data_IF_420458940600
#
_entry.id   IF_420458940600
#
_cell.length_a   1.000
_cell.length_b   1.000
_cell.length_c   1.000
_cell.angle_alpha   90.00
_cell.angle_beta   90.00
_cell.angle_gamma   90.00
#
_symmetry.space_group_name_H-M   'P 1'
#
loop_
_entity.id
_entity.type
_entity.pdbx_description
1 polymer ?
#
# COMPACT_ATOMS: atom_id res chain seq x y z
N UNK A 1 -38.39 22.58 -16.96
CA UNK A 1 -38.34 20.95 -17.66
C UNK A 1 -36.87 20.63 -17.46
N UNK A 2 -36.11 20.37 -16.35
CA UNK A 2 -34.92 20.23 -16.29
C UNK A 2 -34.55 18.98 -14.96
N UNK A 3 -35.71 18.82 -14.35
CA UNK A 3 -35.82 17.20 -13.75
C UNK A 3 -35.69 15.89 -13.99
N UNK A 4 -36.26 16.15 -15.50
CA UNK A 4 -36.62 14.51 -16.38
C UNK A 4 -35.58 13.92 -17.09
N UNK A 5 -34.19 14.46 -17.27
CA UNK A 5 -32.68 14.16 -17.91
C UNK A 5 -31.63 13.80 -17.03
N UNK A 6 -31.66 14.01 -15.37
CA UNK A 6 -30.87 12.83 -13.95
C UNK A 6 -30.89 12.25 -13.94
N UNK A 7 -32.60 11.64 -14.00
CA UNK A 7 -32.72 10.62 -13.96
C UNK A 7 -32.40 9.29 -14.81
N UNK A 8 -32.57 9.39 -15.99
CA UNK A 8 -32.28 8.25 -17.26
C UNK A 8 -30.90 8.32 -17.24
N UNK A 9 -29.77 8.74 -16.55
CA UNK A 9 -28.62 8.20 -16.93
C UNK A 9 -27.57 7.25 -15.84
N UNK A 10 -28.24 7.72 -14.28
CA UNK A 10 -28.28 6.81 -13.64
C UNK A 10 -28.58 5.41 -13.61
N UNK A 11 -29.32 4.56 -14.78
CA UNK A 11 -30.14 3.65 -15.12
C UNK A 11 -29.82 3.11 -16.32
N UNK A 12 -28.31 3.55 -17.33
CA UNK A 12 -27.61 2.94 -18.16
C UNK A 12 -27.20 1.70 -17.49
N UNK A 13 -27.36 0.22 -18.28
CA UNK A 13 -27.05 -0.61 -17.65
C UNK A 13 -25.79 -0.82 -18.26
N UNK A 14 -25.09 0.36 -19.30
CA UNK A 14 -23.74 -0.08 -19.58
C UNK A 14 -23.05 0.51 -18.41
N UNK A 15 -23.20 1.93 -17.85
CA UNK A 15 -22.33 2.47 -16.67
C UNK A 15 -22.30 1.74 -15.44
N UNK A 16 -23.26 0.58 -15.26
CA UNK A 16 -23.53 -0.36 -14.22
C UNK A 16 -22.66 -1.25 -14.39
N UNK A 17 -22.85 -1.73 -15.47
CA UNK A 17 -21.44 -3.00 -15.77
C UNK A 17 -20.24 -2.54 -16.19
N UNK A 18 -19.76 -1.30 -16.60
CA UNK A 18 -18.54 -0.67 -16.41
C UNK A 18 -18.10 -0.41 -14.53
N UNK A 19 -19.01 0.22 -14.10
CA UNK A 19 -18.70 0.59 -12.48
C UNK A 19 -18.76 -1.44 -11.60
N UNK A 20 -19.56 -2.36 -12.16
CA UNK A 20 -19.90 -3.54 -11.55
C UNK A 20 -17.97 -4.31 -11.70
N UNK A 21 -17.68 -3.79 -12.74
CA UNK A 21 -16.54 -4.44 -13.72
C UNK A 21 -15.31 -3.57 -13.19
N UNK A 22 -15.18 -2.17 -12.73
CA UNK A 22 -14.18 -1.87 -11.77
C UNK A 22 -14.20 -2.49 -10.33
N UNK A 23 -14.99 -2.58 -9.79
CA UNK A 23 -15.18 -3.08 -8.42
C UNK A 23 -15.20 -4.69 -8.41
N UNK A 24 -14.68 -5.27 -9.54
CA UNK A 24 -14.42 -6.92 -9.98
C UNK A 24 -12.96 -7.15 -10.27
N UNK A 25 -12.79 -6.28 -10.85
CA UNK A 25 -11.05 -6.25 -11.57
C UNK A 25 -10.33 -5.22 -10.95
N UNK A 26 -11.02 -4.31 -9.63
CA UNK A 26 -9.99 -3.32 -8.74
C UNK A 26 -9.80 -1.92 -9.66
N UNK A 27 -9.62 -0.94 -8.88
CA UNK A 27 -9.16 0.19 -9.64
C UNK A 27 -7.83 0.32 -10.37
N UNK A 28 -7.86 0.90 -11.22
CA UNK A 28 -6.39 1.40 -11.43
C UNK A 28 -5.25 2.08 -10.88
N UNK A 29 -4.43 1.50 -10.96
CA UNK A 29 -3.43 2.33 -10.07
C UNK A 29 -3.31 3.79 -10.66
N UNK A 30 -3.01 4.84 -9.82
CA UNK A 30 -3.10 6.37 -10.32
C UNK A 30 -1.65 6.50 -10.83
N UNK A 31 -1.44 7.19 -12.18
CA UNK A 31 -0.15 7.87 -12.14
C UNK A 31 0.72 8.62 -11.67
N UNK A 32 -0.06 9.72 -10.90
CA UNK A 32 0.59 10.85 -9.94
C UNK A 32 0.11 10.26 -8.13
N UNK A 33 0.76 8.81 -8.21
CA UNK A 33 0.42 8.91 -6.55
C UNK A 33 1.56 9.57 -5.57
N UNK A 34 2.95 9.48 -6.20
CA UNK A 34 4.26 10.56 -5.60
C UNK A 34 3.44 11.83 -5.21
N UNK A 35 3.97 12.51 -4.64
CA UNK A 35 3.99 14.21 -4.50
C UNK A 35 4.65 14.97 -5.52
N UNK A 36 4.53 15.38 -6.84
CA UNK A 36 4.96 16.14 -7.47
C UNK A 36 4.60 17.93 -7.93
N UNK A 37 6.02 18.16 -8.12
CA UNK A 37 5.68 19.79 -8.05
C UNK A 37 5.59 20.13 -9.64
N UNK A 38 5.16 21.59 -9.92
CA UNK A 38 5.31 22.16 -11.57
C UNK A 38 4.31 21.63 -12.27
N UNK A 39 3.08 20.65 -11.98
CA UNK A 39 1.42 20.41 -12.80
C UNK A 39 0.87 21.53 -11.85
N UNK A 40 0.02 21.77 -12.79
CA UNK A 40 -1.13 23.11 -12.84
C UNK A 40 -2.76 22.56 -13.08
N UNK A 41 -2.77 21.31 -13.78
CA UNK A 41 -3.87 20.41 -14.23
C UNK A 41 -4.51 19.90 -13.20
N UNK A 42 -4.60 20.01 -11.99
CA UNK A 42 -5.73 19.20 -11.10
C UNK A 42 -6.60 19.92 -10.86
N UNK A 43 -7.69 18.85 -10.55
CA UNK A 43 -8.73 18.93 -10.56
C UNK A 43 -9.54 18.43 -8.77
N UNK A 44 -10.37 19.27 -8.02
CA UNK A 44 -10.79 19.07 -6.76
C UNK A 44 -12.38 19.19 -6.99
N UNK A 45 -12.96 18.89 -5.87
CA UNK A 45 -14.35 18.34 -5.23
C UNK A 45 -14.75 20.10 -5.31
N UNK A 46 -15.76 20.54 -5.66
CA UNK A 46 -16.47 21.56 -5.89
C UNK A 46 -16.50 22.02 -3.98
N UNK A 47 -16.48 23.23 -3.30
CA UNK A 47 -16.53 23.64 -2.34
C UNK A 47 -15.45 22.93 -1.34
N UNK A 48 -14.53 22.03 -1.96
CA UNK A 48 -13.10 21.73 -1.28
C UNK A 48 -11.48 21.80 -2.21
N UNK A 49 -10.68 22.34 -0.92
CA UNK A 49 -9.72 22.73 -1.30
C UNK A 49 -8.27 21.51 -0.87
N UNK A 50 -8.75 20.79 -0.05
CA UNK A 50 -7.75 19.89 0.81
C UNK A 50 -7.87 18.43 0.04
N UNK A 51 -8.26 18.42 -1.27
CA UNK A 51 -8.20 17.32 -1.93
C UNK A 51 -7.95 17.80 -3.30
N UNK A 52 -7.36 16.74 -4.23
CA UNK A 52 -6.58 16.79 -5.87
C UNK A 52 -6.80 15.63 -6.23
N UNK A 53 -7.16 15.56 -7.76
CA UNK A 53 -7.38 15.03 -8.66
C UNK A 53 -6.50 15.02 -10.10
N UNK A 54 -5.66 14.01 -10.36
CA UNK A 54 -5.43 13.91 -11.44
C UNK A 54 -5.98 13.92 -12.54
N UNK A 55 -5.83 14.38 -13.69
CA UNK A 55 -6.58 14.68 -14.85
C UNK A 55 -7.06 13.26 -15.27
N UNK A 56 -5.71 11.63 -15.68
CA UNK A 56 -6.28 10.32 -15.68
C UNK A 56 -7.16 9.73 -14.82
N UNK A 57 -7.31 10.30 -13.30
CA UNK A 57 -8.11 9.96 -12.00
C UNK A 57 -9.79 10.03 -12.52
N UNK A 58 -9.61 11.73 -13.10
CA UNK A 58 -10.80 12.15 -13.62
C UNK A 58 -11.52 11.43 -15.01
N UNK A 59 -10.97 11.22 -15.79
CA UNK A 59 -11.00 10.68 -16.74
C UNK A 59 -11.53 9.24 -16.98
N UNK A 60 -10.54 8.14 -16.05
CA UNK A 60 -11.10 7.13 -16.04
C UNK A 60 -12.28 6.68 -15.21
N UNK A 61 -12.02 7.39 -13.95
CA UNK A 61 -12.93 7.00 -12.68
C UNK A 61 -14.07 7.75 -12.72
N UNK A 62 -14.47 9.13 -13.01
CA UNK A 62 -15.66 10.08 -12.78
C UNK A 62 -16.43 10.64 -14.23
N UNK A 63 -15.69 10.88 -15.17
CA UNK A 63 -16.09 11.03 -16.47
C UNK A 63 -17.63 10.43 -16.91
N UNK A 64 -17.10 9.46 -16.83
CA UNK A 64 -18.11 8.73 -17.22
C UNK A 64 -19.58 8.13 -16.34
N UNK A 65 -19.45 9.06 -15.11
CA UNK A 65 -20.13 8.92 -13.69
C UNK A 65 -21.34 10.21 -13.51
N UNK A 66 -22.29 10.19 -12.79
CA UNK A 66 -23.14 11.06 -12.36
C UNK A 66 -22.22 12.26 -11.29
N UNK A 67 -21.14 12.14 -10.92
CA UNK A 67 -20.35 12.54 -10.05
C UNK A 67 -19.63 13.70 -11.08
N UNK A 68 -19.33 13.40 -12.41
CA UNK A 68 -18.34 14.46 -12.95
C UNK A 68 -18.46 15.76 -12.95
N UNK A 69 -20.13 16.07 -12.41
CA UNK A 69 -20.16 17.39 -12.26
C UNK A 69 -20.06 18.01 -11.11
N UNK A 70 -19.47 17.38 -10.64
CA UNK A 70 -18.95 17.40 -8.89
C UNK A 70 -17.34 18.41 -8.90
N UNK A 71 -17.02 17.65 -9.83
CA UNK A 71 -15.72 18.04 -9.70
C UNK A 71 -15.47 19.49 -11.08
N UNK A 72 -14.31 20.21 -10.08
CA UNK A 72 -13.72 21.18 -11.11
C UNK A 72 -12.44 21.44 -10.75
N UNK A 73 -11.85 22.81 -11.83
CA UNK A 73 -10.09 22.73 -11.47
C UNK A 73 -9.92 23.22 -10.55
N UNK A 74 -8.47 22.64 -9.70
CA UNK A 74 -8.53 23.13 -8.43
C UNK A 74 -7.97 24.54 -8.89
N UNK A 75 -7.70 25.35 -7.39
CA UNK A 75 -6.93 26.49 -7.51
C UNK A 75 -5.55 26.92 -8.25
N UNK A 76 -4.92 27.88 -8.56
CA UNK A 76 -3.55 27.69 -8.84
C UNK A 76 -2.66 27.82 -7.42
N UNK A 77 -1.50 27.05 -7.60
CA UNK A 77 -0.64 27.48 -6.53
C UNK A 77 0.50 27.24 -7.00
N UNK A 78 1.82 27.41 -5.62
CA UNK A 78 3.13 27.98 -5.69
C UNK A 78 3.81 26.45 -7.24
N UNK A 79 4.38 26.97 -8.23
CA UNK A 79 4.90 25.59 -9.29
C UNK A 79 6.05 24.81 -8.33
N UNK A 80 6.49 25.06 -7.17
CA UNK A 80 7.15 24.78 -6.24
C UNK A 80 6.17 24.02 -5.19
N UNK A 81 5.05 23.75 -5.04
CA UNK A 81 4.18 22.94 -4.01
C UNK A 81 4.18 22.02 -4.78
N UNK A 82 4.51 20.33 -3.82
CA UNK A 82 4.34 19.05 -4.78
C UNK A 82 3.55 18.77 -3.81
N UNK A 83 1.90 18.68 -5.27
CA UNK A 83 0.93 17.97 -4.64
C UNK A 83 0.82 15.93 -5.19
N UNK A 84 -0.30 15.75 -4.46
CA UNK A 84 -0.78 13.99 -4.83
C UNK A 84 -1.71 14.00 -5.41
N UNK A 85 -2.01 13.23 -6.17
CA UNK A 85 -3.61 12.74 -6.89
C UNK A 85 -3.87 11.83 -5.09
N UNK A 86 -5.46 12.35 -4.95
CA UNK A 86 -5.86 11.45 -3.84
C UNK A 86 -6.07 10.11 -4.08
N UNK A 87 -6.16 9.48 -5.44
CA UNK A 87 -6.39 7.70 -5.40
C UNK A 87 -5.36 7.63 -5.39
N UNK A 88 -3.78 8.52 -4.91
CA UNK A 88 -2.93 7.67 -4.29
C UNK A 88 -2.89 6.87 -2.71
N UNK A 89 -3.80 7.77 -2.61
CA UNK A 89 -4.11 7.30 -0.91
C UNK A 89 -5.23 5.66 -1.03
N UNK A 90 -4.44 4.82 -0.48
CA UNK A 90 -5.45 3.63 -0.54
C UNK A 90 -6.93 3.96 0.47
N UNK A 91 -6.80 5.06 1.30
CA UNK A 91 -7.81 5.11 1.79
C UNK A 91 -9.33 6.08 1.22
N UNK A 92 -8.93 7.14 0.40
CA UNK A 92 -8.73 7.31 -1.12
C UNK A 92 -10.20 6.47 -2.09
N UNK A 93 -9.09 6.04 -2.18
CA UNK A 93 -9.65 4.66 -3.02
C UNK A 93 -10.84 4.12 -2.63
N UNK A 94 -10.63 3.37 -0.90
CA UNK A 94 -11.36 2.42 -0.13
C UNK A 94 -12.57 3.04 -0.29
N UNK A 95 -12.57 5.01 0.27
CA UNK A 95 -13.69 5.49 0.02
C UNK A 95 -14.41 5.52 -1.46
N UNK A 96 -14.30 5.58 -2.46
CA UNK A 96 -14.46 5.53 -3.73
C UNK A 96 -15.26 3.51 -3.37
N UNK A 97 -14.83 3.04 -3.84
CA UNK A 97 -15.21 1.61 -3.70
C UNK A 97 -16.67 1.64 -2.64
N UNK A 98 -16.42 1.80 -1.73
CA UNK A 98 -17.40 2.19 -0.56
C UNK A 98 -18.69 2.69 -1.40
N UNK A 99 -18.51 4.14 -1.92
CA UNK A 99 -19.83 4.99 -2.19
C UNK A 99 -19.85 4.04 -3.35
N UNK A 100 -19.37 3.12 -4.36
CA UNK A 100 -19.81 2.68 -5.52
C UNK A 100 -20.64 1.15 -5.30
N UNK A 101 -20.89 0.44 -3.75
CA UNK A 101 -20.98 -0.60 -3.64
C UNK A 101 -22.37 0.14 -2.47
N UNK A 102 -22.30 0.92 -2.27
CA UNK A 102 -23.20 1.64 -1.08
C UNK A 102 -24.29 2.31 -1.90
N UNK A 103 -24.38 2.39 -3.03
CA UNK A 103 -24.98 3.46 -4.15
C UNK A 103 -25.07 4.93 -3.61
N UNK A 104 -23.75 5.55 -3.20
CA UNK A 104 -24.25 6.97 -2.60
C UNK A 104 -24.38 7.08 -3.88
N UNK A 105 -24.92 8.77 -3.72
CA UNK A 105 -25.32 9.66 -4.68
C UNK A 105 -24.73 11.33 -4.57
N UNK A 106 -23.28 11.08 -3.43
CA UNK A 106 -22.65 11.94 -3.31
C UNK A 106 -21.14 11.63 -2.71
N UNK A 107 -20.19 12.46 -2.85
CA UNK A 107 -19.17 11.69 -2.50
C UNK A 107 -17.93 12.29 -1.21
N UNK A 108 -19.24 12.06 -0.18
CA UNK A 108 -19.22 12.71 1.47
C UNK A 108 -17.89 11.58 2.02
N UNK A 109 -17.84 10.36 1.75
CA UNK A 109 -16.84 9.48 1.85
C UNK A 109 -15.48 10.14 1.59
N UNK A 110 -15.07 10.56 0.62
CA UNK A 110 -13.99 11.08 -0.11
C UNK A 110 -14.02 12.52 0.62
N UNK A 111 -14.36 13.25 1.07
CA UNK A 111 -14.40 14.62 1.54
C UNK A 111 -14.11 14.53 2.93
N UNK A 112 -15.13 13.51 3.75
CA UNK A 112 -14.73 13.26 5.16
C UNK A 112 -13.62 12.83 5.26
N UNK A 113 -12.96 11.83 4.42
CA UNK A 113 -11.03 11.15 4.71
C UNK A 113 -10.19 12.54 3.90
N UNK A 114 -10.27 13.16 3.17
CA UNK A 114 -9.76 14.64 3.13
C UNK A 114 -9.57 15.20 4.12
N UNK A 115 -10.71 15.59 4.83
CA UNK A 115 -11.10 16.44 6.07
C UNK A 115 -10.02 15.47 7.28
N UNK A 116 -9.95 14.60 7.55
CA UNK A 116 -9.65 13.68 8.53
C UNK A 116 -7.56 13.57 8.17
N UNK A 117 -7.60 13.59 6.71
CA UNK A 117 -6.07 14.24 6.60
C UNK A 117 -5.19 15.78 7.15
N UNK A 118 -6.64 16.41 6.61
CA UNK A 118 -5.99 17.75 6.75
C UNK A 118 -5.59 17.94 8.48
N UNK A 119 -6.95 17.60 9.30
CA UNK A 119 -7.06 18.16 10.88
C UNK A 119 -6.55 17.07 11.82
N UNK A 120 -6.00 15.63 11.25
CA UNK A 120 -4.88 14.75 12.15
C UNK A 120 -3.47 15.03 11.40
N UNK A 121 -3.25 14.30 12.64
CA UNK A 121 -1.57 14.50 12.71
C UNK A 121 -1.44 13.40 11.40
N UNK A 122 -0.07 13.31 10.18
CA UNK A 122 -0.26 12.32 9.67
C UNK A 122 0.07 10.90 10.54
N UNK A 123 -0.29 10.36 9.37
CA UNK A 123 0.17 8.43 10.08
C UNK A 123 2.33 8.76 9.97
N UNK A 124 2.77 8.28 10.95
CA UNK A 124 4.28 8.04 10.92
C UNK A 124 5.19 7.50 10.16
N UNK A 125 3.86 6.37 9.10
CA UNK A 125 4.50 5.33 8.55
C UNK A 125 5.16 4.03 9.55
N UNK A 126 6.29 3.87 8.66
CA UNK A 126 7.36 2.95 9.55
C UNK A 126 8.35 4.06 10.52
N UNK A 127 8.16 4.95 10.60
CA UNK A 127 9.11 5.64 11.40
C UNK A 127 8.34 5.41 12.73
N UNK A 128 9.13 4.98 14.16
CA UNK A 128 8.63 5.11 15.59
C UNK A 128 8.56 6.29 15.93
N UNK A 129 7.29 6.40 16.14
CA UNK A 129 7.08 7.70 17.11
C UNK A 129 6.34 7.57 18.51
N UNK A 130 6.29 8.43 19.02
CA UNK A 130 5.76 9.03 20.63
C UNK A 130 4.77 9.33 20.18
N UNK A 131 3.50 8.98 19.92
CA UNK A 131 2.18 9.95 20.22
C UNK A 131 0.86 8.98 21.02
N UNK A 132 0.12 9.10 21.09
CA UNK A 132 -1.34 8.60 21.77
C UNK A 132 -1.82 7.69 20.55
N UNK A 133 -1.22 6.26 20.94
CA UNK A 133 -1.76 4.89 20.20
C UNK A 133 -3.06 4.23 20.89
N UNK A 134 -3.55 4.06 19.45
CA UNK A 134 -4.86 3.27 19.60
C UNK A 134 -4.27 1.36 19.43
N UNK A 135 -4.76 0.54 20.37
CA UNK A 135 -4.76 -0.64 20.37
C UNK A 135 -6.15 -1.69 20.69
N UNK A 136 -6.06 -3.16 19.80
CA UNK A 136 -7.02 -3.96 20.39
C UNK A 136 -7.07 -4.45 21.54
N UNK A 137 -8.23 -4.87 21.76
CA UNK A 137 -8.06 -5.52 23.13
C UNK A 137 -8.73 -6.98 22.63
N UNK A 138 -7.97 -7.95 23.35
CA UNK A 138 -8.51 -9.28 23.55
C UNK A 138 -9.97 -9.43 24.80
N UNK A 139 -10.63 -10.92 24.17
CA UNK A 139 -11.45 -10.95 25.20
C UNK A 139 -10.98 -11.07 26.42
N UNK A 140 -10.09 -10.85 27.10
CA UNK A 140 -9.67 -11.10 28.51
C UNK A 140 -9.16 -9.46 28.96
N UNK A 141 -9.34 -8.09 27.89
CA UNK A 141 -9.29 -7.12 27.96
C UNK A 141 -8.30 -6.65 28.12
N UNK A 142 -6.86 -7.45 27.59
CA UNK A 142 -5.64 -7.34 27.36
C UNK A 142 -5.60 -6.72 25.88
N UNK A 143 -4.56 -5.86 26.15
CA UNK A 143 -4.35 -5.17 24.12
C UNK A 143 -2.99 -6.18 23.82
N UNK A 144 -3.80 -6.33 22.66
CA UNK A 144 -3.05 -7.16 21.42
C UNK A 144 -1.61 -6.80 21.54
N UNK A 145 -0.62 -7.49 21.56
CA UNK A 145 0.94 -7.15 21.78
C UNK A 145 1.68 -6.62 20.10
N UNK A 146 2.10 -5.42 20.21
CA UNK A 146 2.83 -5.44 18.75
C UNK A 146 2.20 -4.61 17.66
N UNK A 147 0.73 -4.28 18.34
CA UNK A 147 -0.69 -3.78 17.18
C UNK A 147 -0.49 -2.46 17.40
N UNK A 148 -0.43 -1.15 17.16
CA UNK A 148 -0.21 0.39 17.45
C UNK A 148 -0.90 0.73 16.16
N UNK A 149 -2.17 1.78 16.59
CA UNK A 149 -2.90 2.19 15.52
C UNK A 149 -2.34 4.08 15.81
N UNK A 150 -2.13 5.00 15.27
CA UNK A 150 -2.25 5.95 15.17
C UNK A 150 -3.59 6.36 14.87
N UNK A 151 -4.10 7.91 15.39
CA UNK A 151 -5.02 8.57 15.78
C UNK A 151 -5.58 8.90 14.33
N UNK A 152 -4.68 9.35 13.26
CA UNK A 152 -5.10 9.40 11.82
C UNK A 152 -5.90 8.20 11.49
N UNK A 153 -5.52 7.20 11.54
CA UNK A 153 -5.67 5.69 10.50
C UNK A 153 -7.14 5.15 11.56
N UNK A 154 -7.36 5.49 12.28
CA UNK A 154 -8.61 5.15 13.44
C UNK A 154 -9.36 5.86 12.92
N UNK A 155 -9.54 7.19 13.18
CA UNK A 155 -10.19 7.85 12.26
C UNK A 155 -10.86 7.54 11.04
N UNK A 156 -9.99 7.23 9.95
CA UNK A 156 -10.15 7.06 9.34
C UNK A 156 -11.09 5.66 8.66
N UNK A 157 -10.93 4.73 9.50
CA UNK A 157 -10.86 3.33 9.65
C UNK A 157 -12.82 3.62 10.22
N UNK A 158 -12.83 4.12 11.31
CA UNK A 158 -14.05 4.62 11.98
C UNK A 158 -15.19 4.99 10.33
N UNK A 159 -14.27 5.84 10.27
CA UNK A 159 -15.72 6.90 8.98
C UNK A 159 -15.70 6.05 8.01
N UNK A 160 -15.09 5.31 7.63
CA UNK A 160 -15.08 4.22 6.17
C UNK A 160 -16.22 2.82 6.66
N UNK A 161 -15.61 2.52 7.65
CA UNK A 161 -16.63 1.41 8.53
C UNK A 161 -17.00 1.10 10.03
N UNK A 162 -17.99 2.11 9.68
CA UNK A 162 -19.17 2.94 11.10
C UNK A 162 -19.17 1.35 12.04
N UNK A 163 -18.86 0.19 11.29
CA UNK A 163 -19.42 -1.19 12.61
C UNK A 163 -18.01 -1.30 13.05
N UNK A 164 -16.69 -0.80 13.06
CA UNK A 164 -16.05 -0.47 13.91
C UNK A 164 -15.72 -0.05 14.57
N UNK A 165 -16.36 1.26 14.51
CA UNK A 165 -16.50 2.41 15.70
C UNK A 165 -15.83 1.77 17.10
N UNK A 166 -15.08 2.15 18.09
CA UNK A 166 -14.79 1.90 19.52
C UNK A 166 -14.23 0.45 19.80
N UNK A 167 -14.08 -0.30 18.74
CA UNK A 167 -12.89 -1.24 18.69
C UNK A 167 -11.81 -0.93 18.59
N UNK A 168 -11.10 -0.08 18.21
CA UNK A 168 -10.06 0.59 18.60
C UNK A 168 -10.08 1.43 19.92
N UNK A 169 -9.09 1.24 21.52
CA UNK A 169 -9.22 1.83 22.11
C UNK A 169 -7.67 2.60 22.46
N UNK A 170 -7.74 3.96 23.10
CA UNK A 170 -6.45 4.37 22.80
C UNK A 170 -6.10 3.42 24.08
N UNK A 171 -4.39 3.17 24.15
CA UNK A 171 -3.34 2.75 25.04
C UNK A 171 -3.32 3.69 26.42
N UNK A 172 -2.66 2.87 27.56
CA UNK A 172 -2.88 3.41 28.41
C UNK A 172 -1.71 4.54 28.98
N UNK A 173 -1.48 5.65 29.05
CA UNK A 173 -0.71 6.92 28.58
C UNK A 173 0.46 6.20 29.31
N UNK A 174 1.21 5.92 29.87
CA UNK A 174 2.61 5.29 30.17
C UNK A 174 3.15 3.73 29.00
N UNK A 175 2.29 3.51 28.49
CA UNK A 175 2.32 2.92 26.67
C UNK A 175 2.21 3.65 25.53
N UNK A 176 1.74 5.03 25.65
CA UNK A 176 1.86 5.73 24.87
C UNK A 176 3.31 6.79 24.34
N UNK A 177 4.25 6.41 25.26
CA UNK A 177 5.42 6.60 25.80
C UNK A 177 6.32 6.42 24.73
N UNK A 178 6.02 4.47 24.60
CA UNK A 178 6.80 3.54 23.87
C UNK A 178 7.04 4.15 22.48
N UNK A 179 7.69 4.25 21.70
CA UNK A 179 8.19 4.61 20.24
C UNK A 179 7.63 3.31 20.03
N UNK A 180 6.44 3.61 19.02
CA UNK A 180 5.64 2.55 18.13
C UNK A 180 5.68 2.94 16.93
N UNK A 181 5.68 1.79 15.42
CA UNK A 181 5.31 2.46 14.18
C UNK A 181 3.61 2.08 14.18
N UNK A 182 3.06 2.32 13.07
CA UNK A 182 1.43 1.99 13.01
C UNK A 182 1.22 0.94 12.40
N UNK A 183 0.61 0.04 12.91
CA UNK A 183 0.03 -1.63 12.39
C UNK A 183 -0.30 -1.04 11.00
N UNK A 184 -1.41 -0.57 10.53
CA UNK A 184 -1.98 0.05 8.96
C UNK A 184 -1.31 1.25 8.50
N UNK A 185 0.44 1.01 8.74
CA UNK A 185 0.84 2.07 8.02
C UNK A 185 0.64 1.37 6.22
N UNK A 186 0.72 2.20 5.29
CA UNK A 186 0.91 2.34 3.50
C UNK A 186 2.25 1.89 3.22
N UNK A 187 3.16 1.59 3.76
CA UNK A 187 4.10 1.29 3.19
C UNK A 187 4.71 -0.37 3.74
N UNK A 188 3.47 -0.56 4.64
CA UNK A 188 3.66 -2.21 4.86
C UNK A 188 3.25 -3.26 3.44
N UNK A 189 3.65 -4.20 4.28
CA UNK A 189 3.48 -5.55 2.96
C UNK A 189 2.45 -5.84 3.90
N UNK A 190 1.81 -5.46 4.89
CA UNK A 190 0.76 -5.94 5.61
C UNK A 190 -0.62 -5.73 5.76
N UNK A 191 -0.08 -4.18 4.76
CA UNK A 191 -1.28 -2.83 4.77
C UNK A 191 -2.68 -3.82 4.31
N UNK A 192 -2.20 -4.21 3.20
CA UNK A 192 -3.74 -4.70 2.46
C UNK A 192 -4.32 -5.84 2.70
N UNK A 193 -3.56 -6.94 3.31
CA UNK A 193 -4.44 -8.26 3.95
C UNK A 193 -5.26 -7.54 5.58
N UNK A 194 -5.00 -6.41 6.14
CA UNK A 194 -5.38 -6.03 7.48
C UNK A 194 -6.52 -4.78 7.19
N UNK A 195 -6.49 -4.19 5.79
CA UNK A 195 -7.75 -3.49 5.27
C UNK A 195 -8.41 -4.46 4.66
N UNK A 196 -8.44 -5.84 4.34
CA UNK A 196 -9.07 -6.75 3.96
C UNK A 196 -9.98 -7.42 5.03
N UNK A 197 -9.26 -7.42 6.14
CA UNK A 197 -9.86 -7.96 7.05
C UNK A 197 -10.46 -7.10 7.61
N UNK A 198 -10.30 -6.09 7.98
CA UNK A 198 -11.43 -4.80 8.31
C UNK A 198 -12.26 -4.57 7.61
N UNK A 199 -12.62 -4.77 6.46
CA UNK A 199 -13.43 -4.48 5.26
C UNK A 199 -14.55 -5.83 5.51
N UNK A 200 -13.68 -6.66 5.75
CA UNK A 200 -14.09 -8.18 5.78
C UNK A 200 -15.26 -8.06 7.00
N UNK A 201 -14.90 -7.79 8.18
CA UNK A 201 -15.47 -8.01 9.10
C UNK A 201 -16.35 -6.74 9.33
N UNK A 202 -16.09 -5.62 8.57
CA UNK A 202 -17.65 -4.77 8.68
C UNK A 202 -18.68 -5.11 8.12
N UNK A 203 -18.38 -5.60 6.41
CA UNK A 203 -19.13 -6.01 6.11
C UNK A 203 -20.02 -7.50 6.44
N UNK A 204 -19.46 -8.29 7.29
CA UNK A 204 -20.20 -9.67 7.92
C UNK A 204 -21.16 -8.82 9.36
N UNK A 205 -20.58 -7.72 9.87
CA UNK A 205 -20.80 -7.00 10.85
C UNK A 205 -22.25 -6.07 10.47
N UNK A 206 -22.26 -5.77 8.88
CA UNK A 206 -23.60 -5.31 8.32
C UNK A 206 -24.56 -6.34 8.04
N UNK A 207 -24.40 -7.84 7.43
CA UNK A 207 -25.02 -8.74 7.06
C UNK A 207 -25.62 -9.40 8.07
N UNK A 208 -24.97 -9.64 9.32
CA UNK A 208 -25.48 -10.14 10.68
C UNK A 208 -26.65 -9.05 11.48
N UNK A 209 -26.46 -7.56 11.24
CA UNK A 209 -26.96 -6.73 11.73
C UNK A 209 -26.65 -6.54 13.50
N UNK A 210 -25.43 -6.28 13.69
CA UNK A 210 -24.73 -6.39 15.23
C UNK A 210 -23.40 -6.20 15.15
N UNK A 211 -23.19 -5.89 16.28
CA UNK A 211 -21.76 -4.86 16.73
C UNK A 211 -20.81 -6.01 16.05
N UNK A 212 -19.42 -5.41 15.30
CA UNK A 212 -18.60 -6.66 14.65
C UNK A 212 -17.78 -7.17 15.80
N UNK A 213 -17.40 -8.48 15.50
CA UNK A 213 -16.99 -9.22 16.54
C UNK A 213 -15.07 -8.92 15.97
N UNK A 214 -14.02 -8.35 16.75
CA UNK A 214 -12.81 -8.40 16.85
C UNK A 214 -11.89 -9.94 16.45
N UNK A 215 -12.63 -10.65 17.21
CA UNK A 215 -11.72 -11.83 16.87
C UNK A 215 -10.99 -12.37 15.68
N UNK A 216 -11.79 -12.27 14.61
CA UNK A 216 -10.78 -12.96 13.16
C UNK A 216 -9.94 -11.52 13.05
N UNK A 217 -10.02 -10.64 13.40
CA UNK A 217 -8.66 -9.37 13.50
C UNK A 217 -7.84 -9.83 14.16
N UNK A 218 -7.76 -9.96 15.27
CA UNK A 218 -6.83 -10.16 16.70
C UNK A 218 -6.22 -11.38 15.84
N UNK A 219 -6.69 -12.93 15.99
CA UNK A 219 -6.28 -13.93 15.03
C UNK A 219 -5.43 -13.53 14.02
N UNK A 220 -5.47 -12.88 13.46
CA UNK A 220 -4.98 -12.63 12.30
C UNK A 220 -3.44 -11.44 12.22
N UNK A 221 -3.93 -10.73 13.58
CA UNK A 221 -2.79 -9.59 14.08
C UNK A 221 -2.01 -10.81 14.79
N UNK A 222 -2.77 -11.30 15.77
CA UNK A 222 -1.29 -12.70 16.46
C UNK A 222 -0.63 -13.26 15.37
N UNK A 223 -1.42 -13.85 14.55
CA UNK A 223 -0.45 -14.71 13.39
C UNK A 223 0.77 -13.96 12.62
N UNK A 224 0.69 -12.48 12.48
CA UNK A 224 1.22 -11.73 11.52
C UNK A 224 2.51 -11.41 12.63
N UNK A 225 2.17 -11.07 14.19
CA UNK A 225 3.23 -10.10 14.83
C UNK A 225 4.24 -11.05 14.92
N UNK A 226 4.13 -12.58 15.01
CA UNK A 226 4.86 -13.22 15.23
C UNK A 226 5.70 -13.72 13.72
N UNK A 227 5.65 -13.18 13.04
CA UNK A 227 6.04 -13.42 11.76
C UNK A 227 7.38 -12.33 11.79
N UNK A 228 8.46 -12.39 11.13
CA UNK A 228 9.48 -11.15 10.87
C UNK A 228 8.52 -10.42 9.45
N UNK A 229 8.61 -9.18 9.42
CA UNK A 229 7.58 -8.42 8.54
C UNK A 229 8.84 -8.11 7.41
N UNK A 230 8.41 -8.47 6.66
CA UNK A 230 8.81 -8.16 5.22
C UNK A 230 9.78 -6.98 5.20
N UNK A 231 11.01 -7.44 4.50
CA UNK A 231 11.90 -6.16 4.39
C UNK A 231 12.42 -5.67 2.97
N UNK A 232 11.47 -5.93 2.25
CA UNK A 232 11.07 -5.46 1.02
C UNK A 232 12.04 -6.08 0.28
N UNK A 233 12.86 -4.70 -0.29
CA UNK A 233 14.27 -4.87 -1.31
C UNK A 233 15.41 -4.32 -0.74
N UNK A 234 15.17 -4.64 0.37
CA UNK A 234 16.62 -3.96 1.35
C UNK A 234 17.24 -5.57 1.73
N UNK A 235 18.54 -5.34 1.01
CA UNK A 235 19.64 -6.74 1.12
C UNK A 235 20.08 -7.07 2.61
N UNK A 236 19.84 -8.18 2.98
CA UNK A 236 20.16 -8.54 3.92
C UNK A 236 21.28 -9.72 4.29
N UNK A 237 22.34 -9.56 4.78
CA UNK A 237 23.40 -10.58 4.96
C UNK A 237 22.85 -11.62 6.03
N UNK A 238 23.61 -12.51 5.85
CA UNK A 238 22.77 -13.76 6.92
C UNK A 238 21.86 -13.91 7.48
N UNK A 239 20.86 -12.98 6.92
CA UNK A 239 19.28 -13.38 6.99
C UNK A 239 18.90 -14.91 6.71
N UNK A 240 18.03 -14.94 7.28
CA UNK A 240 17.50 -16.76 6.82
C UNK A 240 15.89 -16.48 5.78
N UNK A 241 15.52 -17.09 5.24
CA UNK A 241 14.83 -16.92 4.05
C UNK A 241 13.97 -18.32 3.95
N UNK A 242 13.18 -18.65 3.05
CA UNK A 242 12.45 -19.51 2.09
C UNK A 242 12.98 -19.49 1.26
N UNK A 243 13.70 -20.44 0.50
CA UNK A 243 13.88 -20.80 -1.39
C UNK A 243 13.65 -22.05 -1.20
N UNK A 244 13.99 -21.86 -2.74
CA UNK A 244 14.06 -23.05 -3.79
C UNK A 244 15.68 -23.40 -3.14
N UNK A 245 15.92 -24.33 -3.56
CA UNK A 245 17.94 -24.41 -3.41
C UNK A 245 18.24 -24.49 -4.41
N UNK A 246 17.45 -24.90 -5.79
CA UNK A 246 18.19 -24.50 -7.24
C UNK A 246 17.84 -23.32 -7.83
N UNK A 247 17.37 -22.55 -6.80
CA UNK A 247 17.00 -20.92 -7.43
C UNK A 247 18.16 -19.98 -6.42
N UNK A 248 18.36 -20.28 -5.58
CA UNK A 248 19.29 -19.72 -4.56
C UNK A 248 20.45 -19.18 -5.41
N UNK A 249 21.21 -18.11 -4.77
CA UNK A 249 20.32 -16.98 -4.07
C UNK A 249 19.07 -16.40 -4.95
N UNK A 250 19.02 -16.00 -6.38
CA UNK A 250 17.99 -14.92 -6.76
C UNK A 250 16.71 -15.41 -6.61
N UNK A 251 16.27 -16.12 -6.14
CA UNK A 251 15.16 -16.07 -5.49
C UNK A 251 15.09 -16.54 -3.89
N UNK A 252 14.67 -15.33 -2.90
CA UNK A 252 14.37 -15.93 -1.71
C UNK A 252 13.01 -14.88 -1.36
N UNK A 253 12.56 -15.43 -0.30
CA UNK A 253 11.24 -14.93 0.61
C UNK A 253 11.38 -15.10 1.81
N UNK A 254 10.43 -13.87 2.08
CA UNK A 254 10.78 -13.67 3.50
C UNK A 254 9.48 -14.36 4.21
N UNK A 255 9.60 -14.75 5.57
CA UNK A 255 8.48 -15.63 6.04
C UNK A 255 7.05 -14.71 5.93
N UNK A 256 6.93 -13.84 5.88
CA UNK A 256 5.59 -13.02 6.03
C UNK A 256 4.74 -13.01 4.39
N UNK A 257 6.02 -12.67 3.55
CA UNK A 257 5.46 -13.42 2.00
C UNK A 257 5.57 -14.82 1.88
N UNK A 258 5.76 -16.01 2.61
CA UNK A 258 5.85 -17.21 2.03
C UNK A 258 4.41 -17.61 2.79
N UNK A 259 4.11 -17.02 4.01
CA UNK A 259 2.79 -17.49 4.45
C UNK A 259 1.73 -16.44 3.71
N UNK A 260 1.54 -15.68 3.25
CA UNK A 260 0.58 -14.90 2.59
C UNK A 260 0.44 -15.57 0.67
N UNK A 261 1.57 -16.40 0.35
CA UNK A 261 1.82 -15.73 -1.13
C UNK A 261 2.12 -17.68 -1.40
N UNK A 262 2.97 -18.55 -1.14
CA UNK A 262 3.17 -19.51 -0.72
C UNK A 262 2.87 -20.45 -0.35
N UNK A 263 2.64 -20.38 0.64
CA UNK A 263 1.28 -21.39 1.85
C UNK A 263 0.04 -21.63 0.55
N UNK A 264 -0.88 -21.02 0.69
CA UNK A 264 -1.84 -20.86 -0.19
C UNK A 264 -1.48 -21.85 -1.39
N UNK A 265 -0.59 -21.55 -2.31
CA UNK A 265 -0.09 -22.66 -2.96
C UNK A 265 0.91 -23.99 -2.73
N UNK A 266 0.95 -24.50 -1.94
CA UNK A 266 1.10 -25.56 -1.43
C UNK A 266 0.59 -26.06 -0.73
N UNK A 267 -1.20 -25.46 0.15
CA UNK A 267 -2.36 -25.89 0.28
C UNK A 267 -3.09 -26.59 -0.77
N UNK A 268 -2.81 -26.08 -2.39
CA UNK A 268 -3.19 -26.43 -3.49
C UNK A 268 -3.07 -27.19 -4.04
N UNK A 269 -2.00 -28.20 -3.53
CA UNK A 269 -1.00 -29.29 -3.97
C UNK A 269 -0.09 -28.82 -5.21
N UNK A 270 0.25 -27.46 -5.40
CA UNK A 270 1.40 -26.98 -6.40
C UNK A 270 2.62 -28.03 -6.37
N UNK A 271 2.87 -28.34 -7.54
CA UNK A 271 4.49 -28.82 -7.24
C UNK A 271 5.17 -28.17 -7.25
N UNK A 272 5.51 -26.90 -7.63
CA UNK A 272 6.43 -25.82 -7.70
C UNK A 272 6.85 -25.40 -6.47
N UNK A 273 5.45 -24.68 -6.04
CA UNK A 273 5.46 -24.55 -4.31
C UNK A 273 6.51 -24.92 -3.26
N UNK A 274 5.75 -26.53 -3.52
CA UNK A 274 6.43 -27.67 -2.47
C UNK A 274 7.61 -27.59 -2.54
N UNK A 275 8.39 -27.11 -3.59
CA UNK A 275 10.03 -27.47 -3.64
C UNK A 275 10.61 -26.39 -2.67
N UNK A 276 9.94 -25.34 -1.83
CA UNK A 276 10.64 -24.40 -1.16
C UNK A 276 10.82 -25.32 -0.46
N UNK A 277 12.18 -24.79 0.80
CA UNK A 277 12.20 -25.15 2.12
C UNK A 277 11.37 -24.74 3.23
N UNK A 278 10.69 -25.60 4.07
CA UNK A 278 9.44 -25.25 5.01
C UNK A 278 10.01 -24.84 6.45
N UNK A 279 11.47 -24.46 6.68
CA UNK A 279 11.67 -23.97 7.59
C UNK A 279 12.64 -22.54 6.74
N UNK A 280 12.97 -21.63 7.66
CA UNK A 280 13.79 -20.53 7.41
C UNK A 280 15.38 -21.19 7.39
N UNK A 281 16.05 -20.89 6.72
CA UNK A 281 17.23 -21.56 6.37
C UNK A 281 18.56 -20.17 5.85
N UNK A 282 19.70 -20.27 6.36
CA UNK A 282 20.38 -19.50 5.59
C UNK A 282 20.99 -19.84 3.63
N UNK A 283 20.88 -18.84 3.04
CA UNK A 283 20.99 -18.97 2.18
C UNK A 283 22.69 -18.47 2.08
N UNK A 284 24.00 -19.24 1.18
CA UNK A 284 24.81 -19.23 1.20
C UNK A 284 25.38 -18.91 -0.47
N UNK A 285 26.46 -17.89 -0.41
CA UNK A 285 26.74 -17.54 -1.57
C UNK A 285 26.08 -15.90 -2.06
N UNK A 286 25.65 -15.69 -0.67
CA UNK A 286 24.54 -14.26 -1.04
C UNK A 286 25.25 -13.07 -1.72
N UNK A 287 26.87 -12.89 -1.65
CA UNK A 287 27.45 -11.74 -1.82
C UNK A 287 27.12 -10.28 -1.09
N UNK A 288 26.52 -9.60 -1.97
CA UNK A 288 25.70 -8.17 -1.22
C UNK A 288 24.67 -8.09 -0.30
N UNK A 289 24.03 -9.94 -0.21
CA UNK A 289 22.74 -10.06 0.21
C UNK A 289 21.33 -10.51 -0.29
N UNK A 290 20.83 -10.85 0.03
CA UNK A 290 19.22 -11.00 -0.47
C UNK A 290 18.03 -10.59 0.31
N UNK A 291 17.41 -10.50 -0.96
CA UNK A 291 16.11 -9.43 -0.55
C UNK A 291 14.82 -9.93 -0.98
N UNK A 292 13.41 -9.77 0.18
CA UNK A 292 12.21 -10.51 -0.60
C UNK A 292 11.78 -10.52 -1.92
N UNK A 293 12.62 -11.67 -2.38
CA UNK A 293 11.26 -11.10 -4.11
C UNK A 293 10.02 -11.35 -4.49
N UNK A 294 9.08 -11.79 -3.56
CA UNK A 294 7.67 -11.79 -3.57
C UNK A 294 7.03 -10.37 -2.64
N UNK A 295 7.71 -9.81 -2.40
CA UNK A 295 7.55 -8.27 -1.68
C UNK A 295 6.58 -7.50 -3.26
N UNK A 296 7.74 -7.60 -4.24
CA UNK A 296 7.02 -6.92 -5.36
C UNK A 296 5.55 -7.66 -6.05
N UNK A 297 4.80 -6.87 -6.79
CA UNK A 297 3.75 -7.55 -7.40
C UNK A 297 4.23 -7.89 -8.82
N UNK A 298 5.13 -7.86 -9.46
CA UNK A 298 5.21 -8.05 -10.51
C UNK A 298 5.78 -9.45 -10.64
N UNK A 299 6.74 -9.70 -9.46
CA UNK A 299 7.20 -11.23 -9.05
C UNK A 299 5.95 -12.27 -8.45
N UNK A 300 5.03 -11.54 -7.75
CA UNK A 300 4.16 -12.46 -7.06
C UNK A 300 3.36 -12.69 -8.65
N UNK A 301 3.17 -12.17 -10.12
CA UNK A 301 2.64 -12.44 -11.23
C UNK A 301 3.24 -13.43 -11.81
N UNK A 302 4.73 -12.94 -11.91
CA UNK A 302 5.77 -13.68 -12.64
C UNK A 302 5.64 -15.97 -11.40
N UNK A 303 5.37 -15.24 -10.00
CA UNK A 303 5.62 -16.73 -9.35
C UNK A 303 4.45 -17.17 -10.15
N UNK A 304 3.25 -16.69 -9.99
CA UNK A 304 1.86 -17.39 -10.00
C UNK A 304 1.64 -18.07 -10.87
N UNK A 305 2.25 -17.38 -12.29
CA UNK A 305 2.51 -17.96 -13.66
C UNK A 305 3.47 -18.89 -13.50
N UNK A 306 4.35 -18.94 -13.22
CA UNK A 306 5.17 -20.35 -12.61
C UNK A 306 4.45 -22.01 -12.10
N UNK A 307 4.30 -21.10 -10.72
CA UNK A 307 3.33 -22.27 -10.90
C UNK A 307 1.99 -23.07 -11.04
N UNK A 308 1.31 -22.36 -12.22
CA UNK A 308 0.45 -22.48 -13.03
C UNK A 308 1.22 -23.66 -13.94
N UNK A 309 1.39 -22.98 -14.53
CA UNK A 309 2.95 -23.73 -15.62
C UNK A 309 3.28 -25.02 -15.21
N UNK A 310 3.65 -24.97 -13.70
CA UNK A 310 4.80 -25.88 -13.43
C UNK A 310 5.79 -25.47 -13.85
N UNK A 311 6.27 -24.44 -14.11
CA UNK A 311 7.88 -24.10 -15.28
C UNK A 311 8.55 -23.29 -14.30
N UNK A 312 9.42 -24.48 -13.79
CA UNK A 312 10.61 -23.39 -13.07
C UNK A 312 11.78 -23.01 -13.30
N UNK A 313 12.24 -23.29 -14.87
CA UNK A 313 12.87 -22.67 -15.80
C UNK A 313 12.41 -21.32 -15.84
N UNK A 314 11.55 -21.08 -16.35
CA UNK A 314 11.00 -19.89 -16.35
C UNK A 314 11.09 -19.17 -15.38
N UNK A 315 10.61 -19.39 -13.71
CA UNK A 315 10.85 -18.87 -12.54
C UNK A 315 12.30 -18.55 -12.10
N UNK A 316 13.43 -19.68 -12.67
CA UNK A 316 14.62 -18.98 -12.59
C UNK A 316 15.16 -18.18 -13.19
N UNK A 317 14.91 -17.74 -14.36
CA UNK A 317 15.31 -16.52 -15.24
C UNK A 317 14.73 -15.34 -15.19
N UNK A 318 13.32 -15.43 -14.93
CA UNK A 318 13.10 -13.76 -14.09
C UNK A 318 13.59 -13.97 -12.93
N UNK A 319 13.61 -14.62 -11.78
CA UNK A 319 14.38 -14.07 -10.35
C UNK A 319 16.37 -13.89 -10.94
N UNK A 320 16.82 -14.48 -11.95
CA UNK A 320 17.97 -14.29 -11.96
C UNK A 320 18.27 -12.87 -13.17
N UNK A 321 17.08 -12.60 -13.92
CA UNK A 321 16.79 -11.13 -14.41
C UNK A 321 17.32 -10.08 -13.10
N UNK A 322 15.99 -10.07 -12.71
CA UNK A 322 15.78 -9.32 -11.58
C UNK A 322 16.70 -9.55 -10.47
N UNK A 323 17.06 -9.86 -9.83
CA UNK A 323 18.71 -10.09 -9.05
C UNK A 323 19.88 -9.08 -10.02
N UNK A 324 20.38 -9.62 -10.82
CA UNK A 324 21.43 -9.02 -11.81
C UNK A 324 20.71 -7.50 -11.65
N UNK A 325 19.18 -7.36 -12.12
CA UNK A 325 19.40 -5.88 -12.04
C UNK A 325 19.44 -4.97 -10.69
N UNK A 326 18.84 -5.80 -9.51
CA UNK A 326 19.03 -4.84 -7.85
C UNK A 326 20.36 -5.07 -7.72
N UNK A 327 21.02 -5.86 -7.84
CA UNK A 327 22.58 -5.82 -7.79
C UNK A 327 23.17 -4.37 -8.51
N UNK A 328 22.76 -4.48 -9.67
CA UNK A 328 23.40 -3.27 -10.47
C UNK A 328 22.87 -2.07 -10.08
N UNK A 329 21.66 -1.94 -9.69
CA UNK A 329 20.86 -0.85 -9.50
C UNK A 329 21.53 -0.03 -7.97
N UNK A 330 21.70 -0.89 -6.85
CA UNK A 330 22.26 -0.80 -5.67
C UNK A 330 23.33 -0.74 -5.76
N UNK A 331 24.35 -1.30 -6.44
CA UNK A 331 25.79 -0.69 -6.66
C UNK A 331 25.55 0.97 -7.53
N UNK A 332 24.63 1.30 -8.52
CA UNK A 332 24.72 2.35 -8.69
C UNK A 332 24.52 3.49 -7.56
N UNK A 333 23.32 3.14 -6.67
CA UNK A 333 22.59 3.94 -5.61
C UNK A 333 24.07 4.30 -4.27
N UNK A 334 24.38 3.27 -4.47
CA UNK A 334 26.11 3.30 -3.49
C UNK A 334 26.66 4.62 -4.06
N UNK A 335 26.92 4.01 -5.67
CA UNK A 335 27.93 5.54 -5.96
C UNK A 335 27.29 6.51 -6.08
N UNK A 336 26.21 6.79 -6.13
CA UNK A 336 26.08 8.30 -5.53
C UNK A 336 25.56 8.92 -4.47
N UNK A 337 25.96 7.97 -3.66
CA UNK A 337 25.32 7.99 -1.99
C UNK A 337 27.06 8.50 -1.56
N UNK A 338 27.95 7.66 -2.47
CA UNK A 338 29.16 7.98 -2.03
C UNK A 338 29.60 9.39 -2.55
N UNK A 339 29.35 9.43 -3.80
CA UNK A 339 29.40 11.17 -4.17
C UNK A 339 28.73 11.93 -3.50
N UNK A 340 27.60 11.72 -2.89
CA UNK A 340 26.65 12.83 -1.94
C UNK A 340 27.47 12.76 -0.47
N UNK A 341 28.01 12.07 -0.01
CA UNK A 341 29.20 11.85 1.50
C UNK A 341 30.15 13.02 1.01
N UNK A 342 31.25 12.85 0.12
CA UNK A 342 32.18 13.51 -0.69
C UNK A 342 31.91 14.34 -0.42
N UNK A 343 31.00 15.23 -1.75
CA UNK A 343 30.70 16.83 -1.63
C UNK A 343 29.78 17.07 0.17
N UNK A 344 29.41 16.37 0.95
CA UNK A 344 29.37 16.84 2.18
C UNK A 344 30.45 17.08 2.92
N UNK A 345 32.12 16.45 3.07
CA UNK A 345 32.69 16.30 3.60
C UNK A 345 33.32 17.74 3.17
N UNK A 346 33.41 18.04 1.54
CA UNK A 346 34.15 18.96 0.96
C UNK A 346 33.55 20.86 1.63
N UNK A 347 32.32 20.18 2.49
CA UNK A 347 31.86 21.64 2.88
C UNK A 347 30.84 22.37 2.20
N UNK A 348 30.91 22.81 0.53
CA UNK A 348 30.25 22.84 0.24
C UNK A 348 29.66 22.34 -1.08
N UNK A 349 28.14 21.92 -0.41
CA UNK A 349 27.37 21.23 -1.33
C UNK A 349 26.61 22.52 -2.47
N UNK A 350 26.67 22.69 -3.51
CA UNK A 350 25.74 23.92 -4.13
C UNK A 350 24.38 23.18 -4.09
N UNK A 351 23.49 23.91 -4.24
CA UNK A 351 22.47 23.67 -4.74
C UNK A 351 21.84 23.06 -6.05
N UNK A 352 23.12 22.83 -7.36
CA UNK A 352 23.11 22.48 -8.53
C UNK A 352 23.39 20.98 -8.17
N UNK A 353 24.47 20.71 -7.57
CA UNK A 353 24.85 19.77 -6.48
C UNK A 353 23.76 18.77 -6.29
N UNK A 354 23.18 19.08 -5.41
CA UNK A 354 21.91 18.69 -5.03
C UNK A 354 20.99 18.05 -6.14
N UNK A 355 20.96 19.20 -6.67
CA UNK A 355 19.87 18.63 -7.90
C UNK A 355 20.43 17.65 -8.95
N UNK A 356 21.17 17.93 -8.75
CA UNK A 356 22.11 16.82 -9.71
C UNK A 356 22.11 14.99 -9.21
N UNK A 357 22.25 14.83 -7.55
CA UNK A 357 22.03 14.15 -6.58
C UNK A 357 21.05 13.89 -6.80
N UNK A 358 19.87 14.69 -6.68
CA UNK A 358 18.14 14.17 -6.39
C UNK A 358 17.95 13.68 -8.24
N UNK A 359 18.01 14.20 -9.29
CA UNK A 359 18.02 13.72 -10.86
C UNK A 359 18.47 11.86 -10.68
N UNK A 360 19.43 11.87 -10.44
CA UNK A 360 20.58 10.74 -10.55
C UNK A 360 19.73 9.68 -9.86
N UNK A 361 19.01 10.01 -8.37
CA UNK A 361 18.20 9.22 -7.74
C UNK A 361 16.90 9.04 -7.87
N UNK A 362 16.23 10.14 -8.03
CA UNK A 362 15.20 9.54 -9.12
C UNK A 362 14.81 8.79 -10.32
N UNK A 363 15.89 9.17 -11.21
CA UNK A 363 16.77 7.90 -11.99
C UNK A 363 17.06 6.53 -11.98
N UNK A 364 17.22 6.44 -11.24
CA UNK A 364 17.41 4.98 -10.19
C UNK A 364 15.72 4.62 -9.98
N UNK A 365 15.31 5.12 -9.34
CA UNK A 365 14.07 4.76 -8.76
C UNK A 365 12.80 4.82 -9.46
N UNK A 366 13.25 5.43 -10.55
CA UNK A 366 12.35 5.30 -11.57
C UNK A 366 12.85 4.19 -12.69
N UNK A 367 14.02 3.83 -13.00
CA UNK A 367 14.56 2.47 -14.06
C UNK A 367 13.93 1.13 -12.48
N UNK A 368 13.78 1.41 -11.94
CA UNK A 368 13.79 0.14 -10.94
C UNK A 368 11.74 -0.19 -10.11
N UNK A 369 11.21 1.16 -10.50
CA UNK A 369 9.39 0.75 -10.52
C UNK A 369 9.11 0.65 -11.99
N UNK A 370 9.47 1.70 -13.19
CA UNK A 370 8.93 0.86 -14.53
C UNK A 370 9.21 -0.74 -15.06
N UNK A 371 10.03 -0.54 -14.65
CA UNK A 371 11.12 -2.01 -15.28
C UNK A 371 10.94 -3.34 -14.46
N UNK A 372 10.54 -3.01 -12.60
CA UNK A 372 10.51 -4.33 -11.97
C UNK A 372 9.46 -4.42 -11.03
N UNK A 373 8.47 -3.36 -10.82
CA UNK A 373 7.85 -3.17 -9.84
C UNK A 373 5.92 -3.30 -10.88
#
# INVERSE_FOLDING_TARGET
MTASRQASFADSSQTKKEIAALARKGLPPCPRQDPVAGKDDWYTITGHTNIDFCPDCIDTLFERTIFRNLFRRSLPRSYSEKVRCAFGSPWIRLAWLLTLQQHRTDLTLLQDIADIEETSAPCPGGIPSTQNWYGLRDPDGLFVRDFHLCYGDVRKIECLLPTLSGIFVRLPQRASYTKSTCAIRMDSTRFSSYLDALVTLHEKALAARRNADPMPLIDLVERKTRLRECTKDTLLIGALWHYIPDLAPSFTVCEDCFESVVEPEIKKNKSLAKKFNRTLQPVYSEGIGCSCQLYSPHMRKVFARAVEDSDMKYLARKAKERREAEVYLQEKFKGVMTKAQRLSQEGFVTEDDERRLNRDLEKITKEWKERWE
#
